data_IF_841163477303
#
_entry.id   IF_841163477303
#
_cell.length_a   1.000
_cell.length_b   1.000
_cell.length_c   1.000
_cell.angle_alpha   90.00
_cell.angle_beta   90.00
_cell.angle_gamma   90.00
#
_symmetry.space_group_name_H-M   'P 1'
#
loop_
_entity.id
_entity.type
_entity.pdbx_description
1 polymer ?
#
# COMPACT_ATOMS: atom_id res chain seq x y z
N UNK A 1 80.81 1.48 18.13
CA UNK A 1 81.28 1.63 16.41
C UNK A 1 81.59 0.59 15.93
N UNK A 2 81.72 0.66 14.72
CA UNK A 2 81.66 -0.04 13.66
C UNK A 2 80.96 0.31 11.80
N UNK A 3 81.98 1.13 11.30
CA UNK A 3 81.22 1.53 9.97
C UNK A 3 81.03 0.21 8.73
N UNK A 4 80.31 0.33 8.17
CA UNK A 4 79.84 0.64 7.00
C UNK A 4 81.00 0.60 5.47
N UNK A 5 80.46 -0.25 4.62
CA UNK A 5 80.05 -0.11 3.19
C UNK A 5 79.55 -0.74 2.68
N UNK A 6 78.64 -0.84 1.91
CA UNK A 6 78.32 -0.20 0.01
C UNK A 6 78.06 -1.04 -0.75
N UNK A 7 76.94 -1.89 -1.13
CA UNK A 7 76.84 -2.65 -2.64
C UNK A 7 76.04 -1.89 -3.01
N UNK A 8 75.96 -1.08 -4.21
CA UNK A 8 74.59 -0.71 -4.44
C UNK A 8 74.19 -1.57 -5.86
N UNK A 9 72.49 -1.73 -5.62
CA UNK A 9 72.13 -2.10 -6.89
C UNK A 9 70.27 -1.61 -6.94
N UNK A 10 70.34 -1.14 -8.00
CA UNK A 10 69.23 0.11 -8.68
C UNK A 10 67.95 -1.03 -9.14
N UNK A 11 66.62 -1.11 -8.66
CA UNK A 11 65.20 -0.13 -9.11
C UNK A 11 64.67 -1.76 -9.95
N UNK A 12 63.28 -1.71 -10.10
CA UNK A 12 62.36 -0.86 -10.07
C UNK A 12 61.15 -1.39 -9.81
N UNK A 13 59.96 -0.23 -8.74
CA UNK A 13 58.96 0.06 -8.30
C UNK A 13 57.77 -1.51 -9.15
N UNK A 14 56.72 -2.16 -8.30
CA UNK A 14 55.57 -2.44 -8.60
C UNK A 14 54.46 -1.77 -8.76
N UNK A 15 54.64 -1.99 -9.54
CA UNK A 15 53.06 -1.04 -10.02
C UNK A 15 52.17 -1.57 -9.70
N UNK A 16 50.86 -1.47 -8.64
CA UNK A 16 49.95 -2.36 -8.21
C UNK A 16 48.93 -2.16 -9.63
N UNK A 17 48.51 -3.38 -9.83
CA UNK A 17 47.52 -3.48 -11.37
C UNK A 17 46.20 -3.77 -11.07
N UNK A 18 45.57 -2.50 -10.73
CA UNK A 18 44.10 -2.05 -10.51
C UNK A 18 43.70 -2.93 -12.25
N UNK A 19 43.37 -4.19 -11.88
CA UNK A 19 42.77 -4.87 -12.94
C UNK A 19 41.05 -4.19 -12.56
N UNK A 20 40.50 -2.98 -13.46
CA UNK A 20 39.19 -2.96 -13.49
C UNK A 20 38.69 -4.44 -14.88
N UNK A 21 37.59 -4.49 -14.45
CA UNK A 21 36.95 -5.56 -15.69
C UNK A 21 36.32 -4.97 -16.76
N UNK A 22 36.80 -5.14 -18.15
CA UNK A 22 36.31 -4.57 -18.99
C UNK A 22 35.27 -4.52 -19.12
N UNK A 23 34.28 -3.18 -19.37
CA UNK A 23 33.04 -3.03 -19.75
C UNK A 23 32.12 -4.19 -20.76
N UNK A 24 31.30 -4.80 -20.66
CA UNK A 24 30.93 -5.71 -22.23
C UNK A 24 30.62 -4.68 -23.01
N UNK A 25 31.30 -5.24 -24.66
CA UNK A 25 31.24 -4.88 -25.95
C UNK A 25 29.14 -4.36 -25.98
N UNK A 26 29.81 -3.04 -26.71
CA UNK A 26 28.35 -2.36 -27.04
C UNK A 26 27.19 -3.54 -27.93
N UNK A 27 26.26 -3.59 -27.65
CA UNK A 27 25.10 -3.94 -28.58
C UNK A 27 25.50 -3.56 -30.21
N UNK A 28 25.81 -4.26 -31.00
CA UNK A 28 25.92 -3.72 -32.66
C UNK A 28 24.54 -2.96 -32.74
N UNK A 29 25.15 -1.77 -33.27
CA UNK A 29 24.14 -0.49 -34.20
C UNK A 29 22.66 -1.51 -34.79
N UNK A 30 21.90 -0.96 -33.96
CA UNK A 30 20.16 -1.43 -35.04
C UNK A 30 20.25 -0.78 -36.44
N UNK A 31 19.49 -1.59 -37.44
CA UNK A 31 19.70 -0.76 -38.48
C UNK A 31 18.62 0.06 -38.68
N UNK A 32 19.26 1.32 -39.47
CA UNK A 32 18.43 2.53 -39.27
C UNK A 32 17.13 2.68 -40.00
N UNK A 33 16.05 2.75 -39.20
CA UNK A 33 14.99 2.61 -39.47
C UNK A 33 14.96 4.19 -39.85
N UNK A 34 14.42 4.32 -41.42
CA UNK A 34 14.10 5.84 -41.73
C UNK A 34 13.47 6.81 -41.53
N UNK A 35 13.80 8.01 -41.14
CA UNK A 35 12.97 8.78 -39.98
C UNK A 35 11.85 8.96 -41.01
N UNK A 36 10.38 9.01 -41.53
CA UNK A 36 9.78 9.14 -42.30
C UNK A 36 9.08 10.32 -41.22
N UNK A 37 8.64 11.78 -41.46
CA UNK A 37 7.52 12.79 -41.55
C UNK A 37 7.11 12.59 -40.49
N UNK A 38 6.88 13.80 -39.53
CA UNK A 38 5.81 14.44 -38.30
C UNK A 38 5.35 14.67 -39.50
N UNK A 39 3.99 13.78 -39.26
CA UNK A 39 2.09 14.05 -40.35
C UNK A 39 1.68 14.20 -38.66
N UNK A 40 1.05 15.54 -38.75
CA UNK A 40 -0.43 15.75 -37.61
C UNK A 40 -1.49 15.50 -38.34
N UNK A 41 -1.99 14.55 -37.86
CA UNK A 41 -3.57 14.02 -38.11
C UNK A 41 -4.37 13.62 -37.03
N UNK A 42 -5.24 14.50 -37.19
CA UNK A 42 -5.95 14.37 -35.30
C UNK A 42 -7.01 13.18 -35.64
N UNK A 43 -6.73 12.20 -34.55
CA UNK A 43 -7.99 12.01 -33.60
C UNK A 43 -7.56 11.12 -32.09
N UNK A 44 -7.85 11.40 -31.26
CA UNK A 44 -8.17 10.81 -30.21
C UNK A 44 -8.04 9.31 -30.33
N UNK A 45 -6.82 8.58 -29.89
CA UNK A 45 -6.73 7.09 -29.28
C UNK A 45 -6.19 7.49 -28.58
N UNK A 46 -7.20 6.69 -27.07
CA UNK A 46 -6.67 6.40 -26.11
C UNK A 46 -5.88 5.41 -25.90
N UNK A 47 -4.58 5.19 -25.52
CA UNK A 47 -3.92 4.26 -25.39
C UNK A 47 -4.24 3.60 -24.44
N UNK A 48 -5.46 2.15 -24.34
CA UNK A 48 -5.59 1.56 -23.53
C UNK A 48 -4.38 0.20 -22.96
N UNK A 49 -4.31 0.26 -21.79
CA UNK A 49 -3.39 -0.68 -20.99
C UNK A 49 -2.36 -1.27 -21.75
N UNK A 50 -0.80 -0.74 -20.32
CA UNK A 50 0.05 -1.26 -20.53
C UNK A 50 -0.44 -1.31 -18.45
N UNK A 51 -1.20 -2.58 -18.10
CA UNK A 51 -0.48 -3.18 -16.71
C UNK A 51 0.86 -3.63 -16.56
N UNK A 52 1.48 -3.23 -16.06
CA UNK A 52 3.12 -3.37 -15.82
C UNK A 52 3.22 -5.28 -15.83
N UNK A 53 3.76 -5.51 -17.08
CA UNK A 53 3.66 -7.38 -17.44
C UNK A 53 3.99 -7.94 -16.42
N UNK A 54 3.95 -9.43 -15.87
CA UNK A 54 3.13 -9.41 -14.50
C UNK A 54 4.86 -10.22 -14.35
N UNK A 55 5.99 -10.21 -15.13
CA UNK A 55 7.26 -10.27 -15.03
C UNK A 55 7.79 -9.59 -14.01
N UNK A 56 7.42 -8.01 -14.53
CA UNK A 56 7.50 -6.48 -13.67
C UNK A 56 7.12 -6.62 -12.28
N UNK A 57 6.39 -6.93 -12.36
CA UNK A 57 5.43 -6.82 -10.73
C UNK A 57 6.00 -8.33 -9.90
N UNK A 58 6.50 -9.59 -10.88
CA UNK A 58 7.02 -10.04 -9.87
C UNK A 58 8.75 -9.81 -9.39
N UNK A 59 9.37 -9.70 -10.06
CA UNK A 59 10.38 -8.80 -9.62
C UNK A 59 10.68 -7.65 -8.95
N UNK A 60 9.40 -6.90 -8.55
CA UNK A 60 9.13 -5.77 -7.46
C UNK A 60 8.53 -6.75 -6.15
N UNK A 61 8.07 -7.78 -6.27
CA UNK A 61 7.43 -8.75 -5.31
C UNK A 61 8.58 -9.24 -4.56
N UNK A 62 9.82 -9.82 -5.54
CA UNK A 62 10.97 -10.66 -5.17
C UNK A 62 12.00 -9.54 -4.66
N UNK A 63 11.88 -8.47 -4.99
CA UNK A 63 12.89 -6.70 -4.29
C UNK A 63 12.24 -6.67 -2.87
N UNK A 64 11.07 -6.76 -2.73
CA UNK A 64 10.58 -6.52 -1.32
C UNK A 64 10.71 -7.81 -0.77
N UNK A 65 10.62 -9.17 -0.91
CA UNK A 65 11.19 -10.05 -0.26
C UNK A 65 12.34 -10.48 0.02
N UNK A 66 13.21 -10.51 -1.07
CA UNK A 66 14.62 -10.34 -0.30
C UNK A 66 15.38 -8.88 -0.25
N UNK A 67 14.68 -8.07 0.21
CA UNK A 67 15.25 -6.86 0.85
C UNK A 67 16.79 -6.16 0.08
N UNK A 68 17.09 -7.04 -0.92
CA UNK A 68 18.35 -6.35 -1.82
C UNK A 68 18.51 -5.01 -2.12
N UNK A 69 19.42 -4.31 -1.06
CA UNK A 69 20.08 -2.47 -0.92
C UNK A 69 18.44 -2.07 0.06
N UNK A 70 18.26 -2.62 0.90
CA UNK A 70 17.34 -1.99 1.72
C UNK A 70 18.05 -0.76 2.83
N UNK A 71 17.14 0.26 2.41
CA UNK A 71 18.02 1.69 2.87
C UNK A 71 17.06 2.20 4.62
N UNK A 72 15.67 1.60 4.30
CA UNK A 72 14.84 2.09 5.41
C UNK A 72 14.62 0.64 6.09
N UNK A 73 14.05 0.62 7.17
CA UNK A 73 13.67 -0.46 8.40
C UNK A 73 12.42 0.21 9.12
N UNK A 74 11.18 -0.72 8.62
CA UNK A 74 9.73 -0.45 9.43
C UNK A 74 9.98 -1.23 10.51
N UNK A 75 9.53 -0.38 12.06
CA UNK A 75 9.35 -0.99 13.37
C UNK A 75 7.47 -1.00 13.53
N UNK A 76 7.17 -2.18 13.92
CA UNK A 76 6.10 -2.78 14.28
C UNK A 76 6.06 -3.02 15.79
N UNK A 77 4.85 -2.87 16.52
CA UNK A 77 4.43 -2.90 18.04
C UNK A 77 5.32 -4.24 18.82
N UNK A 78 4.82 -5.08 17.84
CA UNK A 78 5.42 -6.71 18.60
C UNK A 78 6.82 -7.03 18.22
N UNK A 79 7.60 -5.86 17.85
CA UNK A 79 9.33 -5.39 18.10
C UNK A 79 9.09 -6.44 16.67
N UNK A 80 8.96 -6.44 15.72
CA UNK A 80 8.68 -6.73 14.08
C UNK A 80 9.91 -5.52 13.33
N UNK A 81 10.59 -6.41 12.46
CA UNK A 81 11.14 -5.74 11.72
C UNK A 81 10.89 -5.75 9.81
N UNK A 82 10.88 -5.02 9.12
CA UNK A 82 10.30 -4.79 7.76
C UNK A 82 11.33 -4.44 7.15
N UNK A 83 12.21 -4.57 6.42
CA UNK A 83 13.25 -3.95 5.24
C UNK A 83 12.86 -3.50 3.98
N UNK A 84 12.79 -2.21 3.66
CA UNK A 84 12.27 -1.51 2.58
C UNK A 84 13.09 -0.30 1.86
N UNK A 85 12.55 0.13 0.83
CA UNK A 85 13.45 1.29 0.26
C UNK A 85 12.46 2.46 0.45
N UNK A 86 13.45 3.17 0.42
CA UNK A 86 12.38 5.15 0.76
C UNK A 86 11.78 5.52 -0.52
N UNK A 87 12.69 5.23 -1.65
CA UNK A 87 12.26 5.48 -2.81
C UNK A 87 11.37 4.61 -3.30
N UNK A 88 10.88 3.46 -3.51
CA UNK A 88 9.58 3.02 -3.62
C UNK A 88 8.95 3.40 -2.54
N UNK A 89 8.71 3.95 -1.31
CA UNK A 89 7.55 3.93 -0.16
C UNK A 89 7.39 5.63 -0.68
N UNK A 90 8.76 6.35 -0.41
CA UNK A 90 8.37 7.83 -0.73
C UNK A 90 7.55 7.93 -1.92
N UNK A 91 7.64 7.01 -3.21
CA UNK A 91 6.48 7.25 -4.54
C UNK A 91 5.50 6.82 -4.47
N UNK A 92 5.35 6.00 -3.35
CA UNK A 92 3.76 5.28 -3.50
C UNK A 92 2.83 6.18 -2.00
N UNK A 93 3.70 6.43 -1.42
CA UNK A 93 2.79 7.42 -0.22
C UNK A 93 3.50 8.67 0.12
N UNK A 94 2.95 10.33 0.05
CA UNK A 94 3.17 11.20 0.52
C UNK A 94 3.40 11.62 2.10
N UNK A 95 2.59 10.94 2.74
CA UNK A 95 2.64 10.23 4.33
C UNK A 95 4.15 9.71 4.27
N UNK A 96 4.52 8.80 3.73
CA UNK A 96 5.67 8.00 4.37
C UNK A 96 6.98 8.90 3.53
N UNK A 97 6.49 9.27 2.60
CA UNK A 97 7.75 10.20 2.01
C UNK A 97 7.98 11.36 3.19
N UNK A 98 6.93 12.27 3.63
CA UNK A 98 7.37 13.08 4.87
C UNK A 98 7.92 12.42 5.75
N UNK A 99 7.84 11.14 6.17
CA UNK A 99 8.24 10.73 7.63
C UNK A 99 9.45 10.21 7.15
N UNK A 100 9.96 9.87 6.13
CA UNK A 100 11.36 9.40 5.60
C UNK A 100 12.17 10.74 5.46
N UNK A 101 11.49 12.19 5.13
CA UNK A 101 12.10 12.86 5.03
C UNK A 101 12.91 13.20 5.95
N UNK A 102 11.82 13.03 7.30
CA UNK A 102 12.12 13.75 9.23
C UNK A 102 12.83 12.54 9.71
N UNK A 103 13.00 11.68 9.21
CA UNK A 103 13.70 10.12 9.63
C UNK A 103 15.47 10.45 9.28
N UNK A 104 16.07 11.22 10.34
CA UNK A 104 17.35 11.32 10.15
C UNK A 104 18.26 9.87 9.95
N UNK A 105 19.31 9.83 9.26
CA UNK A 105 19.77 9.10 8.63
C UNK A 105 21.51 9.33 7.95
N UNK A 106 22.24 10.42 8.41
CA UNK A 106 23.66 10.55 7.96
C UNK A 106 24.27 9.01 8.42
N UNK A 107 24.83 8.65 7.55
CA UNK A 107 25.42 7.22 7.65
C UNK A 107 24.95 6.01 7.92
N UNK A 108 23.50 5.58 8.42
CA UNK A 108 22.66 4.96 8.82
C UNK A 108 21.40 4.47 8.24
N UNK A 109 20.98 3.43 8.38
CA UNK A 109 19.77 2.76 7.66
C UNK A 109 18.73 3.54 7.99
N UNK A 110 17.35 4.72 7.59
CA UNK A 110 16.77 5.24 8.34
C UNK A 110 15.67 4.25 9.11
N UNK A 111 14.62 4.85 10.20
CA UNK A 111 13.63 3.88 10.42
C UNK A 111 12.55 4.78 10.74
N UNK A 112 11.61 4.35 10.26
CA UNK A 112 9.83 4.51 10.77
C UNK A 112 9.38 3.24 11.54
N UNK A 113 8.04 4.10 12.00
CA UNK A 113 7.39 2.98 12.92
C UNK A 113 6.09 3.40 12.56
N UNK A 114 5.36 1.80 12.09
CA UNK A 114 4.06 1.72 12.23
C UNK A 114 3.28 1.38 13.39
N UNK A 115 2.17 1.89 14.14
CA UNK A 115 2.19 1.35 15.38
C UNK A 115 0.86 1.37 15.29
N UNK A 116 -0.13 0.34 16.33
CA UNK A 116 -1.62 0.27 16.40
C UNK A 116 -1.99 -0.55 15.30
N UNK A 117 -1.11 -1.73 14.66
CA UNK A 117 -1.77 -2.36 13.43
C UNK A 117 -0.41 -4.31 13.64
N UNK A 118 -1.08 -5.17 13.63
CA UNK A 118 -0.34 -5.95 13.61
C UNK A 118 0.26 -6.38 12.31
N UNK A 119 2.17 -7.10 12.84
CA UNK A 119 2.93 -7.09 11.77
C UNK A 119 2.51 -7.55 10.13
N UNK A 120 1.87 -8.85 10.49
CA UNK A 120 1.54 -9.15 8.80
C UNK A 120 0.90 -8.05 7.72
N UNK A 121 0.21 -7.22 8.56
CA UNK A 121 -1.03 -6.68 8.14
C UNK A 121 -0.25 -5.27 6.95
N UNK A 122 0.67 -4.82 8.48
CA UNK A 122 2.20 -4.12 7.98
C UNK A 122 2.31 -4.19 6.59
N UNK A 123 3.13 -5.90 6.67
CA UNK A 123 3.50 -6.73 5.78
C UNK A 123 3.00 -6.52 4.12
N UNK A 124 1.98 -6.67 4.62
CA UNK A 124 0.99 -6.86 3.23
C UNK A 124 0.67 -5.43 2.93
N UNK A 125 0.85 -4.72 2.92
CA UNK A 125 0.42 -3.22 3.13
C UNK A 125 1.77 -2.53 2.41
N UNK A 126 2.92 -2.55 2.88
CA UNK A 126 4.33 -2.41 1.90
C UNK A 126 4.74 -3.06 1.07
N UNK A 127 3.86 -4.28 1.07
CA UNK A 127 4.11 -5.38 -0.23
C UNK A 127 3.49 -4.59 -1.44
N UNK A 128 1.97 -4.28 -0.94
CA UNK A 128 1.35 -4.02 -2.07
C UNK A 128 2.10 -2.64 -2.46
N UNK A 129 2.32 -1.84 -2.15
CA UNK A 129 3.30 -0.67 -2.36
C UNK A 129 4.38 -0.75 -3.16
N UNK A 130 4.79 -1.95 -3.29
CA UNK A 130 5.77 -2.67 -4.69
C UNK A 130 5.14 -3.15 -5.68
N UNK A 131 4.31 -3.72 -5.53
CA UNK A 131 3.72 -4.70 -7.15
C UNK A 131 2.55 -4.70 -7.10
N UNK A 132 1.43 -3.99 -6.38
CA UNK A 132 0.21 -3.54 -5.86
C UNK A 132 -0.49 -4.54 -5.96
N UNK A 133 -0.01 -5.79 -5.23
CA UNK A 133 -1.05 -7.56 -5.23
C UNK A 133 -0.86 -7.40 -3.85
N UNK A 134 -1.71 -8.40 -3.65
CA UNK A 134 -2.19 -9.16 -2.47
C UNK A 134 -2.95 -10.30 -2.66
N UNK A 135 -2.84 -11.15 -1.93
CA UNK A 135 -3.30 -12.74 -1.72
C UNK A 135 -4.64 -12.80 -1.14
N UNK A 136 -5.93 -13.15 -1.76
CA UNK A 136 -7.09 -13.22 -1.33
C UNK A 136 -7.49 -13.39 0.57
N UNK A 137 -6.36 -14.52 0.81
CA UNK A 137 -6.70 -14.88 2.26
C UNK A 137 -6.30 -13.90 2.91
N UNK A 138 -5.06 -12.77 2.62
CA UNK A 138 -4.29 -12.03 3.46
C UNK A 138 -5.46 -10.75 3.36
N UNK A 139 -5.97 -10.28 2.29
CA UNK A 139 -6.98 -9.36 2.56
C UNK A 139 -8.32 -9.56 3.49
N UNK A 140 -9.00 -10.95 3.08
CA UNK A 140 -9.82 -11.68 4.02
C UNK A 140 -9.54 -11.30 5.32
N UNK A 141 -8.24 -11.81 5.69
CA UNK A 141 -8.22 -11.17 6.86
C UNK A 141 -7.71 -9.76 7.34
N UNK A 142 -6.98 -9.07 6.79
CA UNK A 142 -6.38 -8.27 6.78
C UNK A 142 -7.40 -6.72 6.39
N UNK A 143 -8.32 -6.78 6.03
CA UNK A 143 -9.48 -6.05 5.04
C UNK A 143 -9.59 -4.34 6.20
N UNK A 144 -9.56 -4.78 7.39
CA UNK A 144 -9.83 -3.88 8.30
C UNK A 144 -8.90 -2.82 8.76
N UNK A 145 -7.65 -3.93 8.48
CA UNK A 145 -6.50 -2.75 8.85
C UNK A 145 -5.81 -1.89 7.39
N UNK A 146 -5.60 -3.05 6.28
CA UNK A 146 -5.63 -2.31 5.46
C UNK A 146 -6.09 -1.24 4.70
N UNK A 147 -7.40 -1.02 4.74
CA UNK A 147 -8.66 -0.04 4.96
C UNK A 147 -7.81 1.17 5.94
N UNK A 148 -7.64 1.19 6.86
CA UNK A 148 -7.06 1.96 7.94
C UNK A 148 -5.68 2.75 7.08
N UNK A 149 -4.55 1.33 7.19
CA UNK A 149 -3.08 1.98 6.59
C UNK A 149 -3.54 2.80 5.50
N UNK A 150 -4.21 1.93 4.25
CA UNK A 150 -4.52 2.96 2.88
C UNK A 150 -5.22 4.22 2.98
N UNK A 151 -5.95 4.35 4.07
CA UNK A 151 -6.54 5.86 4.41
C UNK A 151 -5.11 6.70 5.15
N UNK A 152 -4.51 6.43 5.97
CA UNK A 152 -3.51 6.97 6.96
C UNK A 152 -2.30 7.51 5.85
N UNK A 153 -2.09 6.31 5.06
CA UNK A 153 -0.62 6.51 4.36
C UNK A 153 -0.94 7.24 2.85
N UNK A 154 -2.48 7.71 2.71
CA UNK A 154 -2.72 8.25 1.71
C UNK A 154 -2.84 7.25 0.52
N UNK A 155 -2.85 6.47 0.69
CA UNK A 155 -2.47 5.15 -0.69
C UNK A 155 -4.09 4.67 -1.32
N UNK A 156 -4.67 5.64 -1.98
CA UNK A 156 -5.87 5.42 -2.40
C UNK A 156 -6.35 4.64 -3.48
N UNK A 157 -5.09 3.52 -4.08
CA UNK A 157 -5.45 2.07 -4.49
C UNK A 157 -5.51 1.16 -3.70
N UNK A 158 -5.11 1.03 -2.86
CA UNK A 158 -5.06 0.33 -1.37
C UNK A 158 -6.52 -0.04 -0.83
N UNK A 159 -6.81 1.31 -0.84
CA UNK A 159 -8.23 1.95 -0.12
C UNK A 159 -9.10 1.83 -1.34
N UNK A 160 -9.21 1.72 -2.53
CA UNK A 160 -10.60 1.35 -3.26
C UNK A 160 -10.44 -0.11 -3.41
N UNK A 161 -9.33 -0.69 -3.46
CA UNK A 161 -9.24 -2.52 -3.10
C UNK A 161 -10.01 -2.94 -1.96
N UNK A 162 -9.92 -2.21 -1.14
CA UNK A 162 -9.97 -2.69 0.43
C UNK A 162 -11.46 -2.66 0.24
N UNK A 163 -12.32 -1.58 0.18
CA UNK A 163 -13.76 -1.20 -0.39
C UNK A 163 -14.47 -1.86 -1.59
N UNK A 164 -13.68 -2.30 -2.42
CA UNK A 164 -14.41 -3.20 -3.64
C UNK A 164 -14.19 -4.63 -2.56
N UNK A 165 -13.48 -5.17 -2.03
CA UNK A 165 -13.68 -6.43 -1.13
C UNK A 165 -14.67 -6.83 -0.02
N UNK A 166 -14.55 -5.48 0.41
CA UNK A 166 -16.03 -5.57 1.36
C UNK A 166 -17.20 -5.29 1.12
N UNK A 167 -17.30 -4.63 -0.21
CA UNK A 167 -18.39 -4.38 -1.05
C UNK A 167 -19.31 -5.54 -1.56
N UNK A 168 -18.20 -6.62 -1.85
CA UNK A 168 -18.49 -7.79 -3.27
C UNK A 168 -18.34 -9.07 -2.33
N UNK A 169 -17.96 -9.20 -1.12
CA UNK A 169 -17.89 -10.87 -0.61
C UNK A 169 -17.16 -10.36 1.21
N UNK A 170 -16.62 -9.37 1.78
CA UNK A 170 -16.17 -9.28 2.83
C UNK A 170 -17.15 -8.89 4.17
N UNK A 171 -18.09 -8.16 3.23
CA UNK A 171 -19.37 -7.33 4.22
C UNK A 171 -20.23 -8.35 4.84
N UNK A 172 -20.63 -8.76 5.91
CA UNK A 172 -21.67 -9.17 6.48
C UNK A 172 -22.69 -8.83 7.69
N UNK A 173 -23.10 -9.35 8.15
CA UNK A 173 -24.29 -8.78 9.51
C UNK A 173 -23.47 -8.83 10.57
N UNK A 174 -22.55 -9.57 11.06
CA UNK A 174 -21.80 -9.42 11.96
C UNK A 174 -20.81 -8.29 11.89
N UNK A 175 -19.86 -7.92 10.70
CA UNK A 175 -19.34 -7.30 10.38
C UNK A 175 -19.53 -5.25 10.51
N UNK A 176 -20.77 -5.66 9.81
CA UNK A 176 -21.35 -4.13 8.91
C UNK A 176 -21.75 -3.48 9.96
N UNK A 177 -22.08 -3.03 11.80
CA UNK A 177 -21.38 -1.93 12.13
C UNK A 177 -19.88 -1.78 12.20
N UNK A 178 -19.01 -2.36 12.59
CA UNK A 178 -17.91 -2.18 12.63
C UNK A 178 -17.40 -1.37 11.36
N UNK A 179 -17.78 -1.81 10.38
CA UNK A 179 -17.25 -1.60 8.76
C UNK A 179 -18.17 0.07 8.59
N UNK A 180 -19.24 0.11 8.94
CA UNK A 180 -19.98 1.43 8.87
C UNK A 180 -19.06 2.49 9.81
N UNK A 181 -19.08 2.42 11.11
CA UNK A 181 -17.97 3.06 11.48
C UNK A 181 -16.76 3.10 10.93
N UNK A 182 -16.25 2.23 10.73
CA UNK A 182 -14.79 2.48 10.04
C UNK A 182 -14.58 2.93 8.66
N UNK A 183 -16.09 3.06 8.00
CA UNK A 183 -16.42 3.94 6.72
C UNK A 183 -16.02 5.58 7.09
N UNK A 184 -17.21 5.73 8.01
CA UNK A 184 -17.00 7.34 8.30
C UNK A 184 -16.08 7.52 8.64
N UNK A 185 -14.72 6.88 9.81
CA UNK A 185 -13.41 7.50 9.98
C UNK A 185 -12.67 7.50 8.77
N UNK A 186 -12.84 6.45 7.70
CA UNK A 186 -11.82 6.50 6.57
C UNK A 186 -12.04 7.10 5.23
N UNK A 187 -13.45 8.17 5.88
CA UNK A 187 -13.99 9.00 4.72
C UNK A 187 -14.35 8.17 2.98
N UNK A 188 -15.08 6.93 3.49
CA UNK A 188 -15.46 6.18 2.44
C UNK A 188 -16.75 6.05 1.87
N UNK A 189 -17.19 6.94 1.48
CA UNK A 189 -18.53 7.02 1.33
C UNK A 189 -19.33 6.50 0.49
N UNK A 190 -18.95 5.93 -0.57
CA UNK A 190 -19.43 4.33 -1.22
C UNK A 190 -19.16 2.96 -0.37
N UNK A 191 -18.86 2.69 0.74
CA UNK A 191 -18.73 1.76 1.58
C UNK A 191 -19.61 2.27 2.89
N UNK A 192 -19.34 3.67 3.36
CA UNK A 192 -21.01 3.75 4.30
C UNK A 192 -21.95 3.75 3.97
N UNK A 193 -22.47 3.94 2.25
CA UNK A 193 -23.89 3.86 1.61
C UNK A 193 -24.22 2.67 1.83
N UNK A 194 -23.07 1.77 1.32
CA UNK A 194 -23.53 0.08 1.12
C UNK A 194 -23.87 -0.77 2.55
N UNK A 195 -23.12 -0.05 3.68
CA UNK A 195 -23.35 -0.80 5.11
C UNK A 195 -24.35 0.18 6.00
N UNK A 196 -24.41 0.98 5.60
CA UNK A 196 -25.83 1.65 5.94
C UNK A 196 -27.16 1.32 5.64
N UNK A 197 -27.57 0.75 4.31
CA UNK A 197 -28.35 0.60 3.32
C UNK A 197 -28.28 -0.90 4.22
N UNK A 198 -27.41 -1.74 4.12
CA UNK A 198 -27.58 -3.05 4.93
C UNK A 198 -27.83 -3.60 6.13
N UNK A 199 -27.46 -2.69 7.18
CA UNK A 199 -28.04 -1.94 8.56
C UNK A 199 -29.64 -1.89 8.40
N UNK A 200 -30.00 -0.89 7.48
CA UNK A 200 -31.42 -1.00 7.52
C UNK A 200 -32.32 -1.83 6.84
N UNK A 201 -31.99 -2.63 6.08
CA UNK A 201 -32.52 -3.76 5.51
C UNK A 201 -32.67 -4.75 6.62
N UNK A 202 -31.98 -5.11 7.39
CA UNK A 202 -31.75 -6.08 8.27
C UNK A 202 -31.57 -5.91 9.93
N UNK A 203 -31.92 -4.76 10.08
CA UNK A 203 -32.01 -4.51 11.84
C UNK A 203 -31.95 -5.14 12.23
N UNK A 204 -33.68 -5.98 12.37
CA UNK A 204 -33.45 -6.93 13.83
C UNK A 204 -32.74 -7.79 13.43
N UNK A 205 -31.85 -8.46 12.76
CA UNK A 205 -30.39 -9.26 12.61
C UNK A 205 -29.47 -8.14 13.48
N UNK A 206 -29.33 -7.27 12.66
CA UNK A 206 -27.86 -6.06 13.38
C UNK A 206 -28.47 -6.00 14.40
N UNK A 207 -29.28 -5.46 14.99
CA UNK A 207 -29.14 -5.04 16.35
C UNK A 207 -29.10 -6.11 17.30
N UNK A 208 -29.20 -7.29 17.32
CA UNK A 208 -28.99 -8.67 18.25
C UNK A 208 -27.05 -8.75 18.45
N UNK A 209 -26.41 -8.25 16.95
CA UNK A 209 -25.03 -8.66 17.20
C UNK A 209 -24.18 -7.92 17.99
N UNK A 210 -22.93 -8.52 18.87
CA UNK A 210 -22.07 -7.79 19.47
C UNK A 210 -21.31 -6.46 18.58
N UNK A 211 -21.41 -6.40 17.72
CA UNK A 211 -21.17 -4.99 16.73
C UNK A 211 -22.13 -3.48 16.82
N UNK A 212 -23.04 -4.41 17.05
CA UNK A 212 -24.03 -2.95 17.37
C UNK A 212 -24.13 -2.84 19.11
N UNK A 213 -24.34 -3.75 19.68
CA UNK A 213 -24.14 -3.74 21.15
C UNK A 213 -22.50 -2.59 21.63
N UNK A 214 -21.65 -2.63 21.23
CA UNK A 214 -20.49 -2.82 21.30
C UNK A 214 -20.68 -0.51 20.77
N UNK A 215 -20.92 -0.65 19.28
CA UNK A 215 -21.67 0.91 18.80
C UNK A 215 -22.07 1.59 19.66
N UNK A 216 -23.32 0.83 20.12
CA UNK A 216 -24.69 1.99 21.29
C UNK A 216 -23.63 2.27 22.45
N UNK A 217 -23.16 1.48 23.20
CA UNK A 217 -22.07 2.10 24.28
C UNK A 217 -21.23 3.10 23.85
N UNK A 218 -20.61 2.88 22.93
CA UNK A 218 -19.11 3.64 22.73
C UNK A 218 -19.66 5.18 21.94
N UNK A 219 -20.68 5.17 21.03
CA UNK A 219 -21.33 5.96 20.33
C UNK A 219 -22.91 6.04 20.10
N UNK A 220 -23.34 6.72 21.21
CA UNK A 220 -25.19 6.60 21.28
C UNK A 220 -25.80 7.24 20.27
N UNK A 221 -24.61 8.16 20.09
CA UNK A 221 -25.87 9.66 19.43
C UNK A 221 -25.46 8.89 17.49
N UNK A 222 -24.85 7.96 17.53
CA UNK A 222 -24.65 7.16 15.91
C UNK A 222 -26.08 6.23 15.76
N UNK A 223 -26.02 5.40 17.27
CA UNK A 223 -27.50 4.51 17.43
C UNK A 223 -28.45 5.46 17.39
N UNK A 224 -28.73 6.67 17.52
CA UNK A 224 -30.20 7.60 17.53
C UNK A 224 -30.52 8.12 15.52
N UNK A 225 -29.27 8.48 15.21
CA UNK A 225 -28.82 8.09 13.64
C UNK A 225 -29.63 7.41 12.75
N UNK A 226 -28.80 5.73 13.73
CA UNK A 226 -29.61 4.70 12.19
C UNK A 226 -30.79 4.47 12.70
N UNK A 227 -31.50 4.85 14.21
CA UNK A 227 -32.53 4.61 14.25
C UNK A 227 -33.52 5.43 13.68
N UNK A 228 -32.91 6.67 13.71
CA UNK A 228 -34.14 7.92 12.84
C UNK A 228 -34.41 7.33 11.50
N UNK A 229 -33.01 6.76 10.60
CA UNK A 229 -32.88 5.95 9.62
C UNK A 229 -34.19 5.21 9.36
N UNK A 230 -33.73 4.18 10.21
CA UNK A 230 -35.06 3.11 10.12
C UNK A 230 -36.27 3.67 10.48
N UNK A 231 -36.37 4.35 10.98
CA UNK A 231 -38.49 4.37 11.07
C UNK A 231 -38.70 5.62 9.69
N UNK A 232 -37.18 6.33 9.05
CA UNK A 232 -38.07 7.06 8.24
C UNK A 232 -38.14 6.40 6.87
N UNK A 233 -37.40 4.81 6.99
CA UNK A 233 -37.04 3.58 5.66
C UNK A 233 -38.54 3.01 5.63
N UNK A 234 -39.08 2.79 7.24
CA UNK A 234 -40.61 1.78 7.09
C UNK A 234 -41.16 3.08 7.17
N UNK A 235 -41.03 4.09 6.94
CA UNK A 235 -42.16 5.09 7.03
C UNK A 235 -42.36 5.15 5.19
N UNK A 236 -41.32 5.31 4.76
CA UNK A 236 -41.70 5.84 3.39
C UNK A 236 -42.06 4.26 2.40
N UNK A 237 -41.83 3.37 3.34
CA UNK A 237 -42.20 2.12 3.11
C UNK A 237 -43.93 1.93 2.64
N UNK A 238 -43.93 2.28 3.95
CA UNK A 238 -45.61 1.72 4.21
C UNK A 238 -46.04 3.26 3.28
N UNK A 239 -45.86 4.43 3.18
CA UNK A 239 -46.54 5.33 1.94
C UNK A 239 -46.58 4.62 0.73
N UNK A 240 -45.54 4.22 0.58
CA UNK A 240 -45.71 3.81 -1.41
C UNK A 240 -46.35 2.42 -1.65
N UNK A 241 -46.46 1.73 -0.11
CA UNK A 241 -47.69 0.57 -0.18
C UNK A 241 -48.63 1.15 -0.12
N UNK A 242 -49.33 1.95 0.23
CA UNK A 242 -50.67 2.97 0.19
C UNK A 242 -51.01 3.79 -0.89
N UNK A 243 -50.12 3.81 -1.50
CA UNK A 243 -50.14 5.02 -3.08
C UNK A 243 -50.21 3.98 -4.26
N UNK A 244 -49.92 2.92 -3.92
CA UNK A 244 -50.37 1.76 -5.58
C UNK A 244 -51.56 1.20 -5.19
#
# INVERSE_FOLDING_TARGET
MGKMEMITNTSPRKGVNNVHPTPPPLPAKAPEYGRKGIFMSKRSAVTRYSSASSTARDLWDSLFDGGYRADVTIKTDDGGIIYAHANVLGMASPVLRGMLKRAKGFGKKRSISIHGVHQDAVRVFIRFLYSSRYKYEEMKEFVVQLLVLSHAYAVSSLKRVCEQQLEHGLLNLENVVDIFQLSLLCNAPRLTLISHRMILSNFKAVSATEGWKSMRNSHPGLEKELLESVIEEENRWLQNYWST
#
